data_IF_922452479595
#
_entry.id   IF_922452479595
#
_cell.length_a   1.000
_cell.length_b   1.000
_cell.length_c   1.000
_cell.angle_alpha   90.00
_cell.angle_beta   90.00
_cell.angle_gamma   90.00
#
_symmetry.space_group_name_H-M   'P 1'
#
loop_
_entity.id
_entity.type
_entity.pdbx_description
1 polymer ?
#
# COMPACT_ATOMS: atom_id res chain seq x y z
N UNK A 1 7.66 -34.16 -16.56
CA UNK A 1 7.62 -35.21 -15.25
C UNK A 1 9.65 -35.24 -14.34
N UNK A 2 9.49 -33.72 -14.06
CA UNK A 2 10.55 -33.48 -13.03
C UNK A 2 9.47 -32.70 -11.86
N UNK A 3 9.57 -32.60 -10.44
CA UNK A 3 8.92 -32.16 -9.32
C UNK A 3 9.61 -30.93 -9.26
N UNK A 4 8.64 -29.82 -9.54
CA UNK A 4 8.52 -28.74 -9.25
C UNK A 4 8.10 -27.69 -8.04
N UNK A 5 8.67 -26.88 -7.23
CA UNK A 5 8.21 -25.89 -6.39
C UNK A 5 7.82 -24.30 -7.01
N UNK A 6 7.48 -23.70 -7.34
CA UNK A 6 6.86 -21.95 -7.76
C UNK A 6 6.92 -21.17 -6.76
N UNK A 7 8.17 -20.55 -7.38
CA UNK A 7 8.47 -18.92 -6.53
C UNK A 7 8.01 -17.91 -7.11
N UNK A 8 7.69 -17.70 -8.71
CA UNK A 8 7.67 -17.24 -9.19
C UNK A 8 6.16 -16.42 -9.42
N UNK A 9 5.77 -15.11 -9.10
CA UNK A 9 4.98 -14.32 -8.52
C UNK A 9 4.41 -14.31 -6.46
N UNK A 10 5.34 -15.03 -5.43
CA UNK A 10 5.44 -14.85 -4.72
C UNK A 10 6.84 -14.54 -4.04
N UNK A 11 7.35 -13.42 -4.76
CA UNK A 11 8.47 -12.52 -4.41
C UNK A 11 8.51 -11.42 -3.98
N UNK A 12 8.24 -11.87 -2.16
CA UNK A 12 7.18 -10.93 -1.42
C UNK A 12 8.35 -9.65 -1.06
N UNK A 13 10.05 -9.60 -1.01
CA UNK A 13 10.75 -8.29 -0.87
C UNK A 13 10.40 -7.39 -1.87
N UNK A 14 9.48 -7.69 -3.32
CA UNK A 14 9.55 -6.99 -4.28
C UNK A 14 8.12 -6.41 -4.11
N UNK A 15 7.66 -5.63 -2.83
CA UNK A 15 6.34 -4.81 -2.25
C UNK A 15 5.33 -5.24 -3.22
N UNK A 16 4.86 -6.29 -3.95
CA UNK A 16 3.58 -6.23 -4.79
C UNK A 16 2.87 -6.27 -3.05
N UNK A 17 0.94 -6.29 -3.72
CA UNK A 17 0.05 -6.46 -2.98
C UNK A 17 -0.27 -7.89 -2.30
N UNK A 18 -0.74 -8.05 -1.44
CA UNK A 18 -1.52 -9.21 -0.93
C UNK A 18 -2.55 -10.16 -2.20
N UNK A 19 -3.36 -9.05 -2.73
CA UNK A 19 -3.99 -9.68 -3.87
C UNK A 19 -3.10 -10.42 -5.14
N UNK A 20 -2.17 -9.74 -5.46
CA UNK A 20 -0.90 -10.02 -6.52
C UNK A 20 -0.53 -11.37 -6.25
N UNK A 21 -0.02 -11.93 -5.19
CA UNK A 21 0.41 -13.15 -4.60
C UNK A 21 -0.77 -13.79 -4.15
N UNK A 22 -2.15 -13.33 -3.96
CA UNK A 22 -2.85 -14.06 -3.61
C UNK A 22 -3.75 -14.56 -4.71
N UNK A 23 -3.76 -14.00 -6.21
CA UNK A 23 -4.54 -14.52 -7.02
C UNK A 23 -3.41 -15.70 -7.65
N UNK A 24 -2.19 -15.59 -8.00
CA UNK A 24 -1.28 -16.12 -8.50
C UNK A 24 -1.11 -18.07 -7.92
N UNK A 25 -1.87 -18.31 -8.42
CA UNK A 25 -2.15 -20.08 -8.74
C UNK A 25 -0.85 -21.12 -9.24
N UNK A 26 -0.71 -21.97 -9.02
CA UNK A 26 0.76 -22.69 -9.42
C UNK A 26 0.21 -23.71 -10.44
N UNK A 27 -0.98 -24.01 -10.46
CA UNK A 27 -1.53 -24.58 -11.37
C UNK A 27 -3.45 -23.70 -11.50
N UNK A 28 -3.12 -22.83 -12.54
CA UNK A 28 -4.17 -21.93 -12.62
C UNK A 28 -5.31 -23.26 -13.63
N UNK A 29 -6.94 -22.87 -13.79
CA UNK A 29 -7.85 -23.37 -14.33
C UNK A 29 -7.44 -23.58 -15.60
N UNK A 30 -6.73 -22.94 -16.97
CA UNK A 30 -6.32 -22.59 -18.15
C UNK A 30 -4.94 -23.38 -18.26
N UNK A 31 -4.48 -23.50 -16.94
CA UNK A 31 -3.31 -24.49 -17.30
C UNK A 31 -3.45 -25.74 -18.27
N UNK A 32 -1.93 -25.64 -19.50
CA UNK A 32 -1.79 -26.80 -20.16
C UNK A 32 -1.33 -27.72 -19.77
N UNK A 33 -1.46 -28.04 -18.54
CA UNK A 33 -0.79 -29.40 -17.79
C UNK A 33 -1.97 -30.32 -18.04
N UNK A 34 -1.71 -31.51 -18.50
CA UNK A 34 -2.07 -33.01 -18.01
C UNK A 34 -2.66 -33.38 -16.64
N UNK A 35 -3.32 -33.98 -16.40
CA UNK A 35 -3.42 -34.73 -15.35
C UNK A 35 -2.25 -35.58 -14.14
N UNK A 36 -1.47 -35.84 -15.19
CA UNK A 36 -0.21 -36.51 -15.01
C UNK A 36 0.93 -35.60 -14.38
N UNK A 37 0.95 -34.13 -15.09
CA UNK A 37 1.68 -33.24 -15.26
C UNK A 37 2.06 -32.23 -14.03
N UNK A 38 0.38 -32.51 -13.86
CA UNK A 38 -0.10 -31.54 -12.73
C UNK A 38 -0.02 -32.57 -11.50
N UNK A 39 0.41 -33.79 -11.17
CA UNK A 39 1.28 -34.12 -9.92
C UNK A 39 2.71 -34.19 -9.54
N UNK A 40 3.61 -33.15 -10.88
CA UNK A 40 4.67 -32.77 -10.47
C UNK A 40 5.09 -31.92 -9.84
N UNK A 41 3.78 -30.38 -9.51
CA UNK A 41 3.72 -29.87 -8.67
C UNK A 41 3.31 -29.84 -7.68
N UNK A 42 4.78 -29.69 -6.85
CA UNK A 42 4.51 -29.51 -5.51
C UNK A 42 3.96 -28.83 -4.33
N UNK A 43 3.78 -27.75 -5.10
CA UNK A 43 2.93 -26.49 -3.76
C UNK A 43 3.93 -25.08 -4.62
N UNK A 44 4.47 -24.47 -3.67
CA UNK A 44 5.05 -23.18 -3.79
C UNK A 44 6.05 -22.58 -2.36
N UNK A 45 6.51 -21.67 -2.67
CA UNK A 45 7.49 -21.04 -2.22
C UNK A 45 7.42 -19.18 -1.87
N UNK A 46 7.12 -18.72 -0.72
CA UNK A 46 7.69 -17.21 -0.50
C UNK A 46 8.87 -17.20 -0.46
N UNK A 47 9.38 -16.75 -1.48
CA UNK A 47 10.68 -15.71 -1.14
C UNK A 47 11.00 -14.41 -0.85
N UNK A 48 11.82 -14.39 0.66
CA UNK A 48 12.11 -12.93 0.66
C UNK A 48 13.72 -12.78 0.81
N UNK A 49 13.87 -12.08 0.03
CA UNK A 49 15.24 -11.54 -0.29
C UNK A 49 15.60 -10.64 0.58
N UNK A 50 16.72 -10.25 0.45
CA UNK A 50 17.11 -9.98 2.26
C UNK A 50 17.99 -8.13 1.57
N UNK A 51 17.78 -7.74 0.16
CA UNK A 51 18.92 -6.22 0.01
C UNK A 51 17.88 -5.41 0.67
N UNK A 52 17.41 -5.07 0.75
CA UNK A 52 16.29 -3.80 1.40
C UNK A 52 15.74 -4.35 2.87
N UNK A 53 15.98 -5.39 2.95
CA UNK A 53 15.24 -5.87 4.66
C UNK A 53 16.76 -6.34 5.74
N UNK A 54 16.13 -5.95 7.01
CA UNK A 54 17.00 -5.61 8.13
C UNK A 54 16.05 -7.23 9.08
N UNK A 55 16.81 -6.87 10.50
CA UNK A 55 15.94 -7.22 12.03
C UNK A 55 15.19 -6.27 12.21
N UNK A 56 14.86 -4.74 11.55
CA UNK A 56 14.01 -4.01 12.07
C UNK A 56 12.80 -4.13 10.80
N UNK A 57 12.67 -4.16 9.84
CA UNK A 57 11.51 -4.43 8.92
C UNK A 57 11.18 -5.88 8.43
N UNK A 58 12.13 -6.74 8.53
CA UNK A 58 11.65 -7.77 8.14
C UNK A 58 10.44 -8.82 7.90
N UNK A 59 10.17 -8.66 9.83
CA UNK A 59 8.49 -8.74 10.04
C UNK A 59 7.51 -7.83 8.90
N UNK A 60 7.58 -6.46 8.55
CA UNK A 60 6.70 -5.83 8.12
C UNK A 60 6.55 -5.94 6.95
N UNK A 61 8.05 -6.77 6.38
CA UNK A 61 7.63 -7.72 4.73
C UNK A 61 7.10 -8.28 4.60
N UNK A 62 7.43 -9.28 5.50
CA UNK A 62 6.94 -11.23 5.58
C UNK A 62 5.58 -10.89 5.70
N UNK A 63 4.89 -10.00 7.08
CA UNK A 63 3.36 -10.38 7.29
C UNK A 63 2.77 -9.08 7.09
N UNK A 64 1.08 -9.14 6.47
CA UNK A 64 0.41 -10.03 6.74
C UNK A 64 0.50 -11.09 5.61
N UNK A 65 1.18 -10.18 4.37
CA UNK A 65 1.03 -11.02 2.72
C UNK A 65 0.61 -12.43 2.55
N UNK A 66 2.66 -13.19 3.60
CA UNK A 66 2.61 -14.55 3.44
C UNK A 66 1.19 -15.28 4.18
N UNK A 67 1.02 -14.71 4.94
CA UNK A 67 -0.96 -15.28 5.27
C UNK A 67 -1.68 -15.60 3.94
N UNK A 68 -1.74 -14.97 3.06
CA UNK A 68 -2.68 -14.92 1.68
C UNK A 68 -1.84 -15.91 0.37
N UNK A 69 -0.52 -16.17 0.86
CA UNK A 69 0.21 -17.04 -0.24
C UNK A 69 -0.24 -18.29 0.40
N UNK A 70 -0.40 -18.57 1.93
CA UNK A 70 -0.71 -19.42 2.36
C UNK A 70 -1.99 -19.92 2.47
N UNK A 71 -2.58 -19.16 2.23
CA UNK A 71 -4.11 -19.27 1.78
C UNK A 71 -3.83 -20.18 0.50
N UNK A 72 -3.64 -19.90 -0.34
CA UNK A 72 -3.61 -20.24 -2.09
C UNK A 72 -2.70 -21.38 -1.82
N UNK A 73 -2.20 -21.43 -0.76
CA UNK A 73 -1.48 -22.98 -1.28
C UNK A 73 -1.75 -23.89 -0.14
N UNK A 74 -2.84 -23.81 0.21
CA UNK A 74 -3.43 -24.72 1.35
C UNK A 74 -5.48 -25.16 0.33
N UNK A 75 -5.89 -24.13 0.31
CA UNK A 75 -6.87 -23.85 0.42
C UNK A 75 -7.52 -24.44 -0.99
N UNK A 76 -8.50 -24.86 -1.24
CA UNK A 76 -9.22 -24.86 -2.75
C UNK A 76 -8.91 -23.94 -3.66
N UNK A 77 -8.84 -24.04 -5.13
CA UNK A 77 -8.19 -23.81 -6.14
C UNK A 77 -9.51 -21.91 -6.49
N UNK A 78 -10.79 -22.78 -6.07
CA UNK A 78 -11.72 -21.66 -6.05
C UNK A 78 -11.94 -21.03 -5.30
N UNK A 79 -11.41 -20.52 -3.95
CA UNK A 79 -11.36 -19.59 -2.79
C UNK A 79 -10.29 -18.67 -3.44
N UNK A 80 -11.25 -17.85 -4.10
CA UNK A 80 -10.59 -16.56 -5.06
C UNK A 80 -10.96 -15.10 -4.42
N UNK A 81 -11.70 -15.39 -3.45
CA UNK A 81 -12.53 -13.45 -3.27
C UNK A 81 -11.43 -12.76 -2.75
N UNK A 82 -10.88 -12.11 -3.59
CA UNK A 82 -9.89 -10.48 -2.74
C UNK A 82 -10.57 -10.06 -1.64
N UNK A 83 -11.78 -9.60 -1.79
CA UNK A 83 -12.18 -8.76 -0.49
C UNK A 83 -12.48 -9.58 0.66
N UNK A 84 -12.81 -10.80 0.54
CA UNK A 84 -12.93 -11.72 1.47
C UNK A 84 -11.67 -12.22 2.33
N UNK A 85 -10.94 -12.58 1.40
CA UNK A 85 -9.48 -12.80 1.62
C UNK A 85 -8.66 -11.65 2.56
N UNK A 86 -8.78 -9.92 2.20
CA UNK A 86 -8.03 -9.20 2.66
C UNK A 86 -8.97 -9.17 4.48
N UNK A 87 -10.11 -9.57 4.61
CA UNK A 87 -11.00 -9.56 5.82
C UNK A 87 -10.61 -10.31 6.61
N UNK A 88 -10.33 -11.50 6.14
CA UNK A 88 -9.68 -12.48 6.67
C UNK A 88 -7.98 -12.33 7.25
N UNK A 89 -7.32 -11.90 6.36
CA UNK A 89 -6.25 -11.25 6.43
C UNK A 89 -6.10 -10.57 8.13
N UNK A 90 -6.89 -9.60 7.69
CA UNK A 90 -6.44 -8.90 8.89
C UNK A 90 -6.98 -9.31 10.37
N UNK A 91 -7.44 -10.52 10.19
CA UNK A 91 -8.03 -11.00 11.46
C UNK A 91 -6.43 -12.29 11.97
N UNK A 92 -6.08 -12.63 10.81
CA UNK A 92 -4.73 -13.53 11.11
C UNK A 92 -3.60 -12.46 11.54
N UNK A 93 -3.67 -11.12 10.95
CA UNK A 93 -2.79 -9.95 11.28
C UNK A 93 -2.70 -9.50 13.07
N UNK A 94 -4.05 -9.97 13.73
CA UNK A 94 -4.18 -9.65 14.66
C UNK A 94 -3.77 -10.81 15.33
N UNK A 95 -3.57 -12.04 15.12
CA UNK A 95 -3.03 -13.17 16.11
C UNK A 95 -2.12 -13.45 16.01
N UNK A 96 -1.32 -13.36 14.43
CA UNK A 96 0.45 -12.59 14.61
C UNK A 96 0.66 -11.82 15.61
N UNK A 97 -0.03 -10.97 15.41
CA UNK A 97 0.80 -9.52 16.47
C UNK A 97 0.79 -10.06 18.21
N UNK A 98 -0.64 -10.99 18.32
CA UNK A 98 -0.89 -11.28 19.97
C UNK A 98 0.07 -12.51 20.23
N UNK A 99 0.92 -12.94 19.26
CA UNK A 99 1.65 -14.05 19.46
C UNK A 99 3.22 -13.71 19.45
N UNK A 100 3.45 -12.47 19.49
CA UNK A 100 4.51 -11.51 19.63
C UNK A 100 5.32 -11.30 17.93
N UNK A 101 4.77 -11.70 16.86
CA UNK A 101 5.21 -11.11 15.55
C UNK A 101 4.94 -9.42 15.57
N UNK A 102 6.23 -8.66 14.87
CA UNK A 102 6.49 -7.50 14.65
C UNK A 102 6.29 -6.37 13.80
N UNK A 103 5.11 -7.17 12.74
CA UNK A 103 4.79 -6.18 11.75
C UNK A 103 4.44 -5.21 12.08
N UNK A 104 3.32 -4.48 12.99
CA UNK A 104 2.78 -3.83 13.49
C UNK A 104 4.01 -3.06 13.98
N UNK A 105 4.35 -3.60 15.66
CA UNK A 105 5.59 -2.58 16.62
C UNK A 105 6.63 -1.98 15.73
N UNK A 106 7.04 -2.91 15.06
CA UNK A 106 8.33 -2.57 14.24
C UNK A 106 8.23 -1.15 13.58
N UNK A 107 7.16 -1.41 12.61
CA UNK A 107 6.56 0.06 11.85
C UNK A 107 6.50 1.17 12.14
N UNK A 108 6.19 1.32 14.18
CA UNK A 108 6.21 2.43 14.48
C UNK A 108 7.56 2.44 15.77
N UNK A 109 8.29 1.69 15.64
CA UNK A 109 9.66 1.67 16.33
C UNK A 109 10.22 2.44 14.88
N UNK A 110 10.42 2.02 13.57
CA UNK A 110 11.10 2.87 12.45
C UNK A 110 10.56 4.28 12.32
N UNK A 111 8.92 5.06 12.60
CA UNK A 111 8.86 5.30 12.57
C UNK A 111 9.35 6.49 13.86
N UNK A 112 9.38 5.98 15.17
CA UNK A 112 10.14 6.99 15.93
C UNK A 112 11.79 7.14 15.78
N UNK A 113 12.12 6.19 15.44
CA UNK A 113 13.96 6.56 14.60
C UNK A 113 13.85 7.55 13.34
N UNK A 114 12.61 7.19 12.67
CA UNK A 114 12.63 9.17 11.68
C UNK A 114 12.33 9.85 12.31
N UNK A 115 11.30 10.16 13.73
CA UNK A 115 10.88 11.43 13.62
C UNK A 115 11.55 11.51 15.11
N UNK A 116 12.47 10.78 15.87
CA UNK A 116 13.37 11.55 17.02
C UNK A 116 12.58 11.56 18.47
N UNK A 117 10.90 11.50 18.48
CA UNK A 117 10.50 11.29 19.96
C UNK A 117 9.32 10.05 19.64
N UNK A 118 8.42 10.02 20.88
CA UNK A 118 7.30 9.56 20.76
C UNK A 118 5.41 10.58 19.93
N UNK A 119 5.82 11.68 20.25
CA UNK A 119 4.80 12.77 20.04
C UNK A 119 5.07 12.75 18.30
N UNK A 120 6.27 13.08 18.21
CA UNK A 120 6.17 13.30 16.37
C UNK A 120 6.30 12.09 15.82
N UNK A 121 6.70 11.01 15.95
CA UNK A 121 6.63 9.63 15.29
C UNK A 121 5.02 9.61 15.28
N UNK A 122 3.71 9.59 16.42
CA UNK A 122 2.77 9.29 16.13
C UNK A 122 1.80 10.75 15.15
N UNK A 123 2.59 11.96 15.55
CA UNK A 123 2.16 12.89 14.24
C UNK A 123 2.54 12.11 12.47
N UNK A 124 3.84 11.22 12.60
CA UNK A 124 4.20 10.68 11.09
C UNK A 124 3.28 9.89 10.95
N UNK A 125 2.73 9.09 11.66
CA UNK A 125 2.01 7.63 11.63
C UNK A 125 0.76 7.41 10.96
N UNK A 126 0.31 8.51 10.95
CA UNK A 126 -1.08 9.04 9.73
C UNK A 126 -0.35 8.70 7.99
N UNK A 127 0.69 9.07 7.71
CA UNK A 127 1.65 9.41 6.28
C UNK A 127 2.06 7.98 5.92
N UNK A 128 2.41 7.28 7.10
CA UNK A 128 3.24 6.27 6.89
C UNK A 128 2.37 5.09 6.79
N UNK A 129 1.37 5.27 7.62
CA UNK A 129 -0.03 3.84 7.37
C UNK A 129 -0.74 3.93 5.71
N UNK A 130 -0.59 5.01 5.49
CA UNK A 130 -0.77 5.71 3.69
C UNK A 130 0.35 5.16 2.65
N UNK A 131 1.14 4.85 2.88
CA UNK A 131 2.60 4.61 1.61
C UNK A 131 2.93 3.03 2.02
N UNK A 132 3.14 2.73 0.76
CA UNK A 132 3.96 1.88 0.45
C UNK A 132 4.92 1.85 -0.38
N UNK A 133 6.25 1.03 0.21
CA UNK A 133 7.48 1.18 -0.55
C UNK A 133 7.07 0.68 -2.35
N UNK A 134 8.09 1.43 -3.45
CA UNK A 134 7.78 1.58 -4.87
C UNK A 134 7.70 -0.50 -5.46
N UNK A 135 7.17 -0.70 -5.83
CA UNK A 135 7.33 -1.97 -6.35
C UNK A 135 8.65 -2.56 -6.66
N UNK A 136 8.49 -3.73 -7.16
CA UNK A 136 9.26 -3.85 -8.21
C UNK A 136 11.17 -3.56 -7.73
N UNK A 137 11.89 -3.47 -8.55
CA UNK A 137 12.95 -3.08 -8.49
C UNK A 137 13.72 -1.60 -8.64
N UNK A 138 12.59 -0.38 -8.46
CA UNK A 138 12.19 0.47 -8.54
C UNK A 138 13.43 0.87 -7.24
N UNK A 139 12.84 0.66 -5.92
CA UNK A 139 13.68 1.16 -4.83
C UNK A 139 15.68 1.26 -5.57
N UNK A 140 15.97 0.41 -5.80
CA UNK A 140 17.43 0.29 -6.92
C UNK A 140 17.74 1.07 -7.70
N UNK A 141 16.66 1.81 -8.56
CA UNK A 141 16.93 2.50 -9.56
C UNK A 141 16.64 4.11 -9.21
N UNK A 142 15.89 4.30 -7.71
CA UNK A 142 15.89 5.61 -7.60
C UNK A 142 16.86 6.23 -6.24
N UNK A 143 17.87 5.31 -5.74
CA UNK A 143 18.80 5.06 -4.59
C UNK A 143 19.68 4.54 -4.85
N UNK A 144 21.27 4.27 -4.93
CA UNK A 144 21.63 3.17 -4.58
C UNK A 144 21.92 3.22 -3.12
N UNK A 145 21.73 1.70 -2.79
CA UNK A 145 21.58 0.74 -1.60
C UNK A 145 22.84 -0.42 -1.85
N UNK A 146 23.65 -0.11 -0.57
CA UNK A 146 24.65 -1.48 -0.41
C UNK A 146 24.02 -2.37 0.90
N UNK A 147 24.88 -3.46 1.33
CA UNK A 147 24.38 -4.49 2.24
C UNK A 147 25.14 -3.81 3.66
N UNK A 148 25.49 -2.17 3.30
CA UNK A 148 25.62 -1.41 4.92
C UNK A 148 24.61 0.09 4.52
N UNK A 149 24.00 0.26 3.78
CA UNK A 149 22.58 0.90 3.50
C UNK A 149 21.45 0.84 4.46
N UNK A 150 21.97 2.07 5.97
CA UNK A 150 21.27 2.25 6.79
C UNK A 150 19.78 1.84 6.72
N UNK A 151 18.96 0.90 6.54
CA UNK A 151 17.21 0.73 6.34
C UNK A 151 15.95 1.62 7.31
N UNK A 152 16.42 2.61 7.54
CA UNK A 152 15.88 3.30 8.14
C UNK A 152 14.62 4.91 7.87
N UNK A 153 14.83 5.17 6.66
CA UNK A 153 13.71 5.95 6.02
C UNK A 153 12.18 5.61 5.76
N UNK A 154 11.48 6.18 4.90
CA UNK A 154 10.35 6.26 5.30
C UNK A 154 9.88 5.14 4.03
N UNK A 155 10.56 5.18 3.31
CA UNK A 155 10.18 3.60 2.56
C UNK A 155 10.63 2.54 3.82
N UNK A 156 11.78 2.30 4.22
CA UNK A 156 11.73 1.61 5.13
C UNK A 156 10.38 1.34 6.51
N UNK A 157 9.88 2.05 6.88
CA UNK A 157 8.99 2.00 7.84
C UNK A 157 7.92 1.80 7.26
N UNK A 158 7.42 2.23 5.79
CA UNK A 158 5.93 1.84 5.07
C UNK A 158 5.73 0.63 4.76
N UNK A 159 4.83 -0.10 4.67
CA UNK A 159 4.51 -1.88 4.41
C UNK A 159 3.83 -1.66 2.92
N UNK A 160 4.46 -2.76 2.18
CA UNK A 160 3.93 -3.16 1.07
C UNK A 160 2.48 -3.19 0.36
N UNK A 161 1.38 -3.34 1.32
CA UNK A 161 0.10 -3.17 1.24
C UNK A 161 -0.31 -2.69 2.48
N UNK A 162 -0.69 -1.47 2.79
CA UNK A 162 -1.11 -0.91 3.81
C UNK A 162 -2.57 -0.87 4.29
N UNK A 163 -3.24 -1.22 5.32
CA UNK A 163 -4.98 -1.42 5.23
C UNK A 163 -5.77 0.03 5.19
N UNK A 164 -4.46 0.73 5.83
CA UNK A 164 -5.40 2.48 5.82
C UNK A 164 -5.64 2.65 4.40
N UNK A 165 -4.60 2.41 3.42
CA UNK A 165 -4.62 2.71 2.12
C UNK A 165 -5.69 2.41 1.29
N UNK A 166 -6.01 0.60 1.77
CA UNK A 166 -6.87 -0.55 1.07
C UNK A 166 -8.37 0.70 1.85
N UNK A 167 -8.48 0.60 3.05
CA UNK A 167 -9.96 1.25 3.22
C UNK A 167 -10.22 2.52 3.15
N UNK A 168 -9.13 3.74 2.73
CA UNK A 168 -9.47 4.89 2.11
C UNK A 168 -9.75 4.24 0.35
N UNK A 169 -9.32 3.24 -0.17
CA UNK A 169 -9.28 2.91 -1.55
C UNK A 169 -10.74 2.25 -1.70
N UNK A 170 -11.22 1.26 -1.11
CA UNK A 170 -12.59 0.97 -0.63
C UNK A 170 -13.73 1.47 -0.49
N UNK A 171 -13.72 2.62 0.42
CA UNK A 171 -14.64 3.57 0.51
C UNK A 171 -14.60 5.24 -0.31
N UNK A 172 -13.95 5.10 -1.44
CA UNK A 172 -13.93 6.08 -2.67
C UNK A 172 -14.21 5.15 -3.81
N UNK A 173 -14.05 4.15 -3.75
CA UNK A 173 -14.49 3.00 -4.98
C UNK A 173 -16.80 2.90 -4.21
N UNK A 174 -16.41 2.34 -3.05
CA UNK A 174 -17.54 2.94 -3.39
C UNK A 174 -18.77 4.01 -3.16
N UNK A 175 -18.28 4.68 -3.01
CA UNK A 175 -19.06 6.30 -3.14
C UNK A 175 -18.87 6.72 -4.67
N UNK A 176 -18.12 6.33 -5.37
CA UNK A 176 -18.30 6.11 -7.43
C UNK A 176 -19.10 5.41 -7.51
N UNK A 177 -19.02 4.71 -6.86
CA UNK A 177 -20.48 3.55 -7.61
C UNK A 177 -22.09 3.69 -6.55
N UNK A 178 -22.18 4.91 -5.97
CA UNK A 178 -23.24 5.24 -5.56
C UNK A 178 -24.00 4.57 -4.11
N UNK A 179 -22.87 3.88 -3.69
CA UNK A 179 -23.36 3.30 -1.81
C UNK A 179 -23.63 4.89 -1.01
N UNK A 180 -25.00 4.82 -0.70
CA UNK A 180 -25.46 5.85 0.58
C UNK A 180 -24.52 6.06 1.31
N UNK A 181 -23.91 7.13 1.55
CA UNK A 181 -22.65 7.38 2.71
C UNK A 181 -24.04 8.07 3.64
N UNK A 182 -23.95 6.97 4.61
CA UNK A 182 -24.89 7.64 5.81
C UNK A 182 -23.67 8.34 6.52
N UNK A 183 -24.08 9.61 6.69
CA UNK A 183 -23.57 10.41 7.94
C UNK A 183 -22.08 11.41 7.68
N UNK A 184 -22.63 12.95 7.38
CA UNK A 184 -21.52 13.88 7.29
C UNK A 184 -20.53 13.98 8.51
N UNK A 185 -19.61 12.73 9.08
CA UNK A 185 -18.76 12.29 10.09
C UNK A 185 -17.70 11.85 9.08
N UNK A 186 -17.76 11.07 7.99
CA UNK A 186 -16.46 10.30 7.44
C UNK A 186 -15.56 10.66 6.94
N UNK A 187 -15.80 12.53 6.60
CA UNK A 187 -14.60 13.31 5.41
C UNK A 187 -13.44 13.06 6.21
N UNK A 188 -13.59 13.45 7.26
CA UNK A 188 -12.44 13.88 8.16
C UNK A 188 -10.94 12.78 8.59
N UNK A 189 -11.50 12.05 8.50
CA UNK A 189 -10.85 10.10 8.65
C UNK A 189 -10.74 9.36 7.18
N UNK A 190 -11.27 10.25 6.02
CA UNK A 190 -11.03 9.44 4.36
C UNK A 190 -9.10 9.65 4.68
N UNK A 191 -8.79 10.33 4.88
CA UNK A 191 -7.48 11.12 4.80
C UNK A 191 -6.81 11.31 5.14
N UNK A 192 -5.63 10.52 6.23
CA UNK A 192 -4.84 10.66 6.91
C UNK A 192 -3.72 11.66 5.90
N UNK A 193 -3.13 12.76 6.73
CA UNK A 193 -2.15 13.49 6.39
C UNK A 193 -1.19 13.70 7.80
N UNK A 194 -0.05 14.03 7.72
CA UNK A 194 0.89 14.21 8.87
C UNK A 194 0.73 15.76 8.59
N UNK A 195 0.54 16.31 9.60
CA UNK A 195 0.91 18.08 10.01
C UNK A 195 2.57 18.16 10.67
N UNK A 196 3.30 17.88 9.28
CA UNK A 196 4.13 17.88 9.88
C UNK A 196 5.15 19.22 9.94
N UNK A 197 4.34 20.16 10.01
CA UNK A 197 4.84 21.39 10.34
C UNK A 197 5.95 21.88 11.71
N UNK A 198 5.77 21.00 12.18
CA UNK A 198 6.76 20.84 14.00
C UNK A 198 7.79 20.29 13.21
N UNK A 199 8.43 19.36 12.20
CA UNK A 199 9.62 18.84 11.80
C UNK A 199 10.80 20.48 11.70
N UNK A 200 11.48 20.42 13.05
CA UNK A 200 11.86 22.11 13.06
C UNK A 200 13.48 21.20 13.04
N UNK A 201 14.20 20.20 12.67
CA UNK A 201 15.17 19.57 13.14
C UNK A 201 15.64 18.65 11.49
N UNK A 202 16.90 18.80 10.74
CA UNK A 202 17.17 18.54 9.63
C UNK A 202 17.02 18.60 8.37
N UNK A 203 17.09 19.80 8.02
CA UNK A 203 16.71 20.73 7.01
C UNK A 203 17.78 20.10 5.75
N UNK A 204 18.89 19.42 5.95
CA UNK A 204 19.81 19.08 5.25
C UNK A 204 19.88 17.34 4.47
N UNK A 205 18.74 16.95 4.55
CA UNK A 205 18.92 15.37 4.40
C UNK A 205 17.73 14.86 3.83
N UNK A 206 18.08 14.05 2.00
CA UNK A 206 17.15 13.84 1.19
C UNK A 206 16.69 13.06 1.56
N UNK A 207 16.60 12.37 2.89
CA UNK A 207 15.24 11.92 3.33
C UNK A 207 13.67 12.27 3.92
N UNK A 208 14.10 13.75 3.84
CA UNK A 208 13.13 14.63 4.85
C UNK A 208 12.52 15.56 3.73
N UNK A 209 13.30 15.73 2.69
CA UNK A 209 12.76 15.99 1.22
C UNK A 209 11.43 15.18 0.92
N UNK A 210 12.47 13.66 0.59
CA UNK A 210 11.08 13.02 0.62
C UNK A 210 9.96 12.97 1.37
N UNK A 211 10.46 13.18 2.58
CA UNK A 211 8.91 13.37 3.48
C UNK A 211 8.36 14.22 3.57
N UNK A 212 8.83 15.11 3.31
CA UNK A 212 7.99 16.24 2.98
C UNK A 212 7.78 16.42 1.41
N UNK A 213 7.83 15.99 0.58
CA UNK A 213 7.32 16.15 -0.37
C UNK A 213 6.24 15.11 -0.91
N UNK A 214 6.20 13.80 0.01
CA UNK A 214 4.88 13.10 0.08
C UNK A 214 3.59 13.32 0.93
N UNK A 215 4.42 14.17 2.12
CA UNK A 215 3.37 14.52 2.98
C UNK A 215 2.35 15.67 2.24
N UNK A 216 3.09 16.49 1.28
CA UNK A 216 2.71 17.58 0.82
C UNK A 216 1.95 17.43 -0.79
N UNK A 217 2.38 16.44 -0.62
CA UNK A 217 1.52 15.82 -2.02
C UNK A 217 0.10 15.17 -1.38
N UNK A 218 0.62 14.52 -0.40
CA UNK A 218 -0.89 13.58 0.15
C UNK A 218 -1.92 14.69 0.82
N UNK A 219 -1.81 15.86 1.06
CA UNK A 219 -2.36 17.03 1.65
C UNK A 219 -2.79 17.95 0.85
N UNK A 220 -1.93 18.20 -0.84
CA UNK A 220 -2.58 18.81 -1.64
C UNK A 220 -3.95 17.77 -2.55
N UNK A 221 -3.50 16.74 -2.65
CA UNK A 221 -4.67 15.60 -2.85
C UNK A 221 -5.96 15.07 -2.01
N UNK A 222 -5.48 15.36 -0.69
CA UNK A 222 -6.63 15.57 0.17
C UNK A 222 -7.24 16.55 -0.39
N UNK A 223 -6.88 17.95 -0.45
CA UNK A 223 -7.57 18.79 -0.47
C UNK A 223 -8.85 19.04 -1.54
N UNK A 224 -8.10 18.62 -2.92
CA UNK A 224 -8.94 18.18 -4.24
C UNK A 224 -9.67 17.08 -3.94
N UNK A 225 -9.70 15.94 -3.35
CA UNK A 225 -10.67 14.66 -3.03
C UNK A 225 -11.37 15.10 -2.49
N UNK A 226 -11.39 16.22 -1.69
CA UNK A 226 -12.74 16.20 -0.07
C UNK A 226 -13.44 17.20 -1.14
N UNK A 227 -13.46 17.71 -2.37
CA UNK A 227 -13.96 18.50 -3.10
C UNK A 227 -14.94 17.71 -3.90
N UNK A 228 -14.00 16.46 -4.27
CA UNK A 228 -14.51 15.94 -5.04
C UNK A 228 -15.77 14.78 -4.41
N UNK A 229 -15.56 14.59 -3.27
CA UNK A 229 -16.39 13.42 -2.63
C UNK A 229 -17.48 14.70 -2.08
N UNK A 230 -17.39 15.46 -1.82
CA UNK A 230 -18.58 16.86 -1.95
C UNK A 230 -19.56 16.85 -3.04
N UNK A 231 -18.87 16.91 -4.04
CA UNK A 231 -19.19 16.75 -5.53
C UNK A 231 -21.09 15.75 -5.92
N UNK A 232 -19.68 14.80 -5.58
CA UNK A 232 -20.59 13.36 -5.74
C UNK A 232 -22.11 12.76 -4.81
N UNK A 233 -21.25 13.44 -3.56
CA UNK A 233 -22.66 13.48 -2.38
C UNK A 233 -24.19 14.18 -2.51
N UNK A 234 -23.52 15.46 -3.40
CA UNK A 234 -24.36 16.45 -3.98
C UNK A 234 -25.08 16.27 -5.12
N UNK A 235 -24.53 15.42 -5.89
CA UNK A 235 -24.74 14.94 -7.57
C UNK A 235 -24.10 15.89 -8.42
N UNK A 236 -23.35 16.82 -8.33
CA UNK A 236 -22.65 17.84 -9.06
C UNK A 236 -21.60 17.38 -9.48
N UNK A 237 -20.65 18.11 -10.56
CA UNK A 237 -19.49 17.85 -10.79
C UNK A 237 -18.70 18.78 -10.49
N UNK A 238 -17.27 18.79 -10.21
CA UNK A 238 -16.59 20.35 -10.74
C UNK A 238 -16.59 20.48 -11.03
N UNK A 239 -15.89 22.25 -10.74
CA UNK A 239 -15.73 23.28 -11.64
C UNK A 239 -14.17 23.10 -12.37
N UNK A 240 -14.16 23.70 -13.67
CA UNK A 240 -12.87 23.53 -14.28
C UNK A 240 -11.59 23.90 -13.72
N UNK A 241 -11.58 25.08 -12.64
CA UNK A 241 -10.26 25.22 -11.93
C UNK A 241 -10.09 23.91 -11.14
N UNK A 242 -11.00 23.72 -10.59
CA UNK A 242 -11.39 22.13 -9.30
C UNK A 242 -10.16 20.93 -9.96
N UNK A 243 -11.22 21.15 -11.66
CA UNK A 243 -10.50 19.63 -12.00
C UNK A 243 -9.12 19.83 -12.51
N UNK A 244 -8.84 20.62 -12.61
CA UNK A 244 -7.30 20.96 -12.96
C UNK A 244 -6.24 20.93 -11.97
N UNK A 245 -6.64 21.56 -11.20
CA UNK A 245 -6.40 21.46 -9.52
C UNK A 245 -6.31 19.79 -9.00
N UNK A 246 -7.13 19.14 -8.82
CA UNK A 246 -7.36 17.74 -8.74
C UNK A 246 -6.24 17.15 -10.02
N UNK A 247 -6.27 17.13 -11.19
CA UNK A 247 -5.71 16.47 -11.73
C UNK A 247 -3.90 16.85 -11.41
N UNK A 248 -3.67 18.10 -11.36
CA UNK A 248 -2.08 18.66 -11.08
C UNK A 248 -2.17 17.47 -9.43
N UNK A 249 -2.76 17.71 -8.33
CA UNK A 249 -2.51 17.22 -7.41
C UNK A 249 -2.07 15.22 -7.74
N UNK A 250 -3.09 14.64 -8.61
CA UNK A 250 -2.53 13.21 -8.92
C UNK A 250 -1.59 13.26 -9.85
N UNK A 251 -0.81 14.00 -10.66
CA UNK A 251 0.36 13.78 -11.34
C UNK A 251 1.68 14.36 -10.30
N UNK A 252 1.23 14.99 -9.31
CA UNK A 252 2.19 15.47 -8.75
C UNK A 252 2.31 14.16 -7.20
N UNK A 253 1.08 13.20 -6.60
CA UNK A 253 1.16 12.43 -6.12
C UNK A 253 1.92 11.11 -7.10
N UNK A 254 1.63 10.84 -8.34
CA UNK A 254 2.02 9.94 -8.72
C UNK A 254 3.78 10.10 -8.95
N UNK A 255 4.41 11.01 -8.55
CA UNK A 255 5.84 11.30 -8.86
C UNK A 255 6.97 10.10 -8.42
N UNK A 256 7.48 9.64 -9.32
CA UNK A 256 8.50 8.32 -9.67
C UNK A 256 9.79 7.94 -9.20
N UNK A 257 9.98 9.79 -8.33
CA UNK A 257 11.16 9.65 -7.76
C UNK A 257 11.64 9.52 -6.02
N UNK A 258 10.47 9.31 -5.80
CA UNK A 258 10.37 8.72 -4.15
C UNK A 258 10.17 7.08 -4.38
N UNK A 259 11.10 6.92 -2.77
CA UNK A 259 11.18 5.53 -2.62
C UNK A 259 9.82 4.95 -1.95
N UNK A 260 8.56 5.58 -1.64
CA UNK A 260 7.65 5.47 -1.80
C UNK A 260 6.42 5.80 -2.39
N UNK A 261 5.01 5.24 -2.71
CA UNK A 261 4.10 5.39 -3.60
C UNK A 261 3.05 5.20 -2.17
N UNK A 262 1.74 6.03 -3.16
CA UNK A 262 0.24 6.19 -2.54
C UNK A 262 -0.48 4.86 -3.46
N UNK A 263 -0.19 4.00 -2.39
CA UNK A 263 -0.97 2.50 -3.23
C UNK A 263 -2.68 3.22 -3.70
N UNK A 264 -3.41 3.75 -3.08
CA UNK A 264 -5.00 4.24 -2.89
C UNK A 264 -4.82 5.42 -3.78
N UNK A 265 -4.23 5.73 -4.67
CA UNK A 265 -3.58 6.88 -5.56
C UNK A 265 -5.17 6.58 -7.49
N UNK A 266 -5.13 5.02 -7.40
CA UNK A 266 -6.26 4.38 -8.20
C UNK A 266 -7.28 4.89 -7.71
N UNK A 267 -7.79 5.32 -6.86
CA UNK A 267 -9.10 5.32 -6.47
C UNK A 267 -9.53 6.98 -6.42
N UNK A 268 -8.41 7.50 -5.64
CA UNK A 268 -8.53 9.35 -6.15
C UNK A 268 -8.62 9.12 -7.68
N UNK A 269 -7.89 8.39 -8.31
CA UNK A 269 -8.14 8.91 -10.04
C UNK A 269 -9.63 8.47 -10.57
N UNK A 270 -10.58 7.47 -10.09
CA UNK A 270 -11.64 7.18 -10.29
C UNK A 270 -12.74 8.16 -9.81
N UNK A 271 -11.85 8.76 -8.55
CA UNK A 271 -12.82 9.62 -7.84
C UNK A 271 -13.28 10.84 -9.27
N UNK A 272 -11.65 11.58 -9.56
CA UNK A 272 -11.72 12.36 -10.37
C UNK A 272 -12.34 12.21 -11.44
N UNK A 273 -11.99 11.46 -12.24
CA UNK A 273 -13.00 10.74 -13.47
C UNK A 273 -14.08 10.59 -13.07
N UNK A 274 -15.08 10.07 -11.84
CA UNK A 274 -16.46 10.52 -11.92
C UNK A 274 -16.95 12.08 -11.73
N UNK A 275 -15.76 12.68 -10.98
CA UNK A 275 -16.12 14.63 -10.81
C UNK A 275 -16.13 15.15 -12.05
N UNK A 276 -15.03 15.25 -12.61
CA UNK A 276 -14.27 15.65 -13.93
C UNK A 276 -14.09 14.91 -15.07
N UNK A 277 -15.79 14.93 -15.48
CA UNK A 277 -16.06 14.63 -17.10
C UNK A 277 -15.73 15.50 -18.15
N UNK A 278 -15.26 14.27 -19.02
CA UNK A 278 -13.99 14.81 -20.73
C UNK A 278 -15.30 15.84 -20.80
N UNK A 279 -15.44 17.20 -21.18
CA UNK A 279 -16.49 18.03 -21.88
C UNK A 279 -16.09 17.39 -23.48
N UNK A 280 -17.19 17.16 -24.01
CA UNK A 280 -17.19 16.83 -25.91
C UNK A 280 -16.58 18.12 -26.56
#
# INVERSE_FOLDING_TARGET
>A
GRDVILSNGWYIDLCQSAEYHYLNDPVPADSPLSAEERKHVLGGEATMWAELVDARNVDTRIWPRTAAIAERLWSAPDVTDVGDMYRRMELVSAQLDAIGMRHKSAQLELARLIAGSEKAAQDLLPLVQVLAPVEGYRRHAITEHTTRTPLTGIADAAVPDPLAAREVGALLDGLVKGASVEGGQAHEHLLPSADLAWIPSFKDSTRISQLAFLDASRSILKVSARQGVEAVISGTTLEEEECLAFRQALDRAANPTTECRMPDLPAFQRLYERTCPVRP
#
